data_IF_831169611882
#
_entry.id   IF_831169611882
#
_cell.length_a   1.000
_cell.length_b   1.000
_cell.length_c   1.000
_cell.angle_alpha   90.00
_cell.angle_beta   90.00
_cell.angle_gamma   90.00
#
_symmetry.space_group_name_H-M   'P 1'
#
loop_
_entity.id
_entity.type
_entity.pdbx_description
1 polymer ?
#
# COMPACT_ATOMS: atom_id res chain seq x y z
N UNK A 1 31.49 -1.98 -8.91
CA UNK A 1 30.47 -1.74 -8.64
C UNK A 1 30.02 -2.65 -7.71
N UNK A 2 29.65 -2.62 -6.55
CA UNK A 2 28.60 -3.11 -5.55
C UNK A 2 27.47 -3.78 -5.61
N UNK A 3 27.48 -4.84 -6.12
CA UNK A 3 26.05 -5.34 -6.41
C UNK A 3 25.29 -6.00 -5.44
N UNK A 4 26.10 -5.62 -3.85
CA UNK A 4 25.54 -6.28 -2.83
C UNK A 4 24.56 -6.06 -1.77
N UNK A 5 24.05 -4.15 -2.26
CA UNK A 5 23.11 -3.44 -1.42
C UNK A 5 22.20 -2.95 -2.44
N UNK A 6 21.67 -3.95 -3.16
CA UNK A 6 20.40 -3.30 -3.64
C UNK A 6 19.40 -4.78 -3.57
N UNK A 7 19.86 -6.00 -3.71
CA UNK A 7 19.14 -7.13 -3.22
C UNK A 7 18.10 -6.72 -1.86
N UNK A 8 19.41 -6.38 -0.74
CA UNK A 8 18.68 -6.05 0.72
C UNK A 8 17.64 -4.92 0.32
N UNK A 9 17.79 -3.76 -0.49
CA UNK A 9 16.76 -2.64 -0.41
C UNK A 9 15.14 -3.62 -1.35
N UNK A 10 15.84 -4.61 -2.19
CA UNK A 10 14.14 -4.52 -2.94
C UNK A 10 13.81 -6.21 -1.54
N UNK A 11 14.06 -6.45 -1.08
CA UNK A 11 13.47 -7.70 -0.30
C UNK A 11 13.01 -6.17 1.28
N UNK A 12 13.66 -5.61 1.74
CA UNK A 12 13.30 -4.18 2.84
C UNK A 12 11.39 -4.04 1.94
N UNK A 13 11.90 -3.61 0.74
CA UNK A 13 10.31 -2.97 0.03
C UNK A 13 9.34 -4.26 0.03
N UNK A 14 9.94 -5.07 -0.40
CA UNK A 14 8.48 -6.03 -0.73
C UNK A 14 7.92 -6.40 1.27
N UNK A 15 9.33 -6.29 2.17
CA UNK A 15 8.70 -6.55 3.71
C UNK A 15 7.85 -5.61 3.74
N UNK A 16 8.07 -4.04 3.93
CA UNK A 16 7.02 -3.04 4.02
C UNK A 16 5.60 -3.13 3.60
N UNK A 17 6.23 -3.22 2.08
CA UNK A 17 4.51 -3.43 1.58
C UNK A 17 3.69 -4.48 1.53
N UNK A 18 3.81 -5.55 1.82
CA UNK A 18 3.34 -6.73 2.46
C UNK A 18 2.74 -6.55 3.63
N UNK A 19 3.17 -5.82 4.41
CA UNK A 19 2.53 -5.35 6.16
C UNK A 19 1.95 -4.40 5.92
N UNK A 20 2.18 -3.38 5.02
CA UNK A 20 0.98 -2.11 4.60
C UNK A 20 -0.34 -2.95 3.75
N UNK A 21 -0.29 -4.56 3.18
CA UNK A 21 -1.43 -4.68 2.50
C UNK A 21 -2.15 -5.48 3.83
N UNK A 22 -1.18 -6.11 5.05
CA UNK A 22 -2.17 -6.90 5.90
C UNK A 22 -2.27 -5.64 6.52
N UNK A 23 -2.32 -4.56 7.10
CA UNK A 23 -2.82 -3.59 8.02
C UNK A 23 -3.86 -3.42 7.12
N UNK A 24 -4.00 -3.32 5.65
CA UNK A 24 -5.10 -2.85 5.20
C UNK A 24 -5.96 -3.77 5.05
N UNK A 25 -5.31 -5.12 5.47
CA UNK A 25 -6.99 -6.16 5.09
C UNK A 25 -7.55 -6.01 6.34
N UNK A 26 -6.69 -6.07 7.38
CA UNK A 26 -7.11 -5.90 8.81
C UNK A 26 -8.06 -4.21 9.16
N UNK A 27 -8.18 -3.77 8.53
CA UNK A 27 -8.64 -2.30 9.16
C UNK A 27 -7.67 -1.59 10.14
N UNK A 28 -6.40 -1.67 10.08
CA UNK A 28 -5.64 -1.57 10.91
C UNK A 28 -5.01 -0.12 10.26
N UNK A 29 -5.56 0.94 10.55
CA UNK A 29 -5.30 2.50 10.22
C UNK A 29 -4.22 3.11 10.61
N UNK A 30 -3.66 2.81 12.14
CA UNK A 30 -2.62 3.12 13.05
C UNK A 30 -1.69 2.25 12.75
N UNK A 31 -1.19 1.00 12.26
CA UNK A 31 -0.42 0.45 11.70
C UNK A 31 -0.09 0.82 10.33
N UNK A 32 -1.00 1.55 9.20
CA UNK A 32 -0.76 2.08 7.97
C UNK A 32 -0.03 3.31 8.69
N UNK A 33 -0.50 4.57 9.07
CA UNK A 33 0.25 5.44 9.71
C UNK A 33 1.76 5.17 10.22
N UNK A 34 1.76 4.22 10.72
CA UNK A 34 3.45 3.83 11.02
C UNK A 34 4.81 3.33 10.34
N UNK A 35 3.74 3.15 8.75
CA UNK A 35 4.58 2.78 8.10
C UNK A 35 5.42 4.13 6.88
N UNK A 36 4.54 5.32 7.34
CA UNK A 36 4.70 6.34 6.27
C UNK A 36 5.17 7.50 7.24
N UNK A 37 6.03 8.39 6.75
CA UNK A 37 6.54 9.47 7.29
C UNK A 37 5.70 10.87 6.81
N UNK A 38 4.82 11.40 8.08
CA UNK A 38 3.45 12.42 6.97
C UNK A 38 4.58 13.66 7.80
N UNK A 39 4.10 14.75 7.16
CA UNK A 39 2.96 15.10 5.81
C UNK A 39 3.12 14.43 4.91
N UNK A 40 2.26 14.03 4.30
CA UNK A 40 2.15 13.91 3.08
C UNK A 40 0.72 14.68 1.95
N UNK A 41 1.34 14.83 1.24
CA UNK A 41 0.33 15.56 -0.37
C UNK A 41 -0.23 14.32 -0.64
N UNK A 42 -1.51 14.66 -0.59
CA UNK A 42 -2.67 14.10 -1.03
C UNK A 42 -3.20 14.72 -2.33
N UNK A 43 -3.10 14.02 -3.14
CA UNK A 43 -3.91 14.75 -4.99
C UNK A 43 -4.92 13.42 -5.52
N UNK A 44 -6.02 14.10 -5.16
CA UNK A 44 -7.08 13.80 -5.83
C UNK A 44 -8.36 13.97 -6.16
N UNK A 45 -9.36 14.24 -6.86
CA UNK A 45 -10.81 14.50 -7.01
C UNK A 45 -10.18 15.99 -7.70
N UNK A 46 -9.55 16.73 -8.04
CA UNK A 46 -9.01 18.07 -8.63
C UNK A 46 -8.99 18.64 -6.63
N UNK A 47 -8.46 18.18 -5.86
CA UNK A 47 -7.61 18.50 -4.51
C UNK A 47 -6.30 18.33 -4.31
N UNK A 48 -5.65 19.11 -3.70
CA UNK A 48 -4.13 19.12 -3.42
C UNK A 48 -4.44 19.36 -1.55
N UNK A 49 -4.01 18.31 -0.83
CA UNK A 49 -3.87 19.00 0.54
C UNK A 49 -3.30 18.33 1.33
N UNK A 50 -2.50 18.78 2.50
CA UNK A 50 -1.39 18.01 3.38
C UNK A 50 -2.13 17.35 4.02
N UNK A 51 -1.79 16.16 4.38
CA UNK A 51 -2.43 15.17 5.29
C UNK A 51 -1.40 14.60 6.64
N UNK A 52 -1.79 14.54 7.45
CA UNK A 52 -0.70 14.08 8.78
C UNK A 52 -1.60 12.88 9.05
N UNK A 53 -1.78 11.93 8.68
CA UNK A 53 -2.58 10.57 8.36
C UNK A 53 -3.50 9.90 7.13
N UNK A 54 -3.67 8.99 7.42
CA UNK A 54 -3.75 8.01 5.88
C UNK A 54 -5.06 8.52 5.49
N UNK A 55 -5.65 8.92 4.41
CA UNK A 55 -7.10 9.38 3.65
C UNK A 55 -7.99 8.21 4.22
N UNK A 56 -8.08 6.84 3.64
CA UNK A 56 -8.84 6.23 3.84
C UNK A 56 -8.86 5.24 4.90
N UNK A 57 -10.27 4.90 5.11
CA UNK A 57 -10.54 3.88 6.30
C UNK A 57 -10.92 2.63 5.24
N UNK A 58 -9.99 1.69 5.41
CA UNK A 58 -10.02 0.45 4.66
C UNK A 58 -11.51 0.21 4.67
N UNK A 59 -12.01 -0.17 5.71
CA UNK A 59 -13.83 -0.96 6.00
C UNK A 59 -14.19 0.13 5.38
N UNK A 60 -14.61 1.41 5.29
CA UNK A 60 -15.35 2.30 4.87
C UNK A 60 -15.67 1.80 2.97
N UNK A 61 -14.23 2.35 2.25
CA UNK A 61 -13.94 1.92 1.11
C UNK A 61 -14.35 0.40 0.73
N UNK A 62 -14.23 -0.44 1.47
CA UNK A 62 -14.98 -1.84 0.79
C UNK A 62 -15.92 -2.33 1.02
N UNK A 63 -17.17 -1.44 1.82
CA UNK A 63 -18.36 -0.93 2.11
C UNK A 63 -19.15 0.07 0.86
N UNK A 64 -18.60 0.60 0.62
CA UNK A 64 -18.61 1.87 -0.67
C UNK A 64 -18.62 1.36 -1.96
N UNK A 65 -17.54 0.08 -1.84
CA UNK A 65 -17.19 -0.46 -3.33
C UNK A 65 -18.12 -1.34 -3.68
N UNK A 66 -18.34 -2.25 -2.61
CA UNK A 66 -18.90 -3.24 -2.50
C UNK A 66 -17.80 -4.68 -2.08
N UNK A 67 -16.93 -4.18 -2.05
CA UNK A 67 -15.60 -5.10 -1.99
C UNK A 67 -15.27 -5.91 -0.89
N UNK A 68 -15.42 -7.05 -1.18
CA UNK A 68 -15.51 -7.88 0.37
C UNK A 68 -13.72 -8.51 0.61
N UNK A 69 -13.14 -9.06 -0.61
CA UNK A 69 -11.95 -9.36 -0.36
C UNK A 69 -11.05 -9.62 -1.98
N UNK A 70 -9.73 -9.71 -1.57
CA UNK A 70 -9.02 -9.93 -3.14
C UNK A 70 -7.88 -11.14 -3.00
N UNK A 71 -7.91 -11.56 -3.79
CA UNK A 71 -6.89 -13.06 -4.75
C UNK A 71 -6.18 -12.62 -5.42
N UNK A 72 -5.00 -13.48 -5.53
CA UNK A 72 -3.99 -12.95 -6.72
C UNK A 72 -3.33 -12.07 -6.02
N UNK A 73 -3.29 -11.51 -5.25
CA UNK A 73 -2.21 -10.39 -4.60
C UNK A 73 -0.74 -10.61 -4.82
N UNK A 74 -0.19 -9.75 -5.97
CA UNK A 74 0.96 -10.12 -6.26
C UNK A 74 1.64 -8.64 -5.88
N UNK A 75 3.11 -8.44 -5.68
CA UNK A 75 3.87 -7.08 -5.61
C UNK A 75 5.07 -7.68 -5.86
N UNK A 76 5.35 -6.46 -7.34
CA UNK A 76 6.83 -6.13 -7.61
C UNK A 76 7.41 -4.89 -7.53
N UNK A 77 8.29 -5.20 -7.36
CA UNK A 77 9.46 -3.92 -6.96
C UNK A 77 10.28 -4.05 -8.54
N UNK A 78 9.64 -2.81 -9.17
CA UNK A 78 10.57 -2.50 -10.42
C UNK A 78 11.50 -1.52 -10.64
N UNK A 79 12.00 -1.21 -9.39
CA UNK A 79 12.99 -0.33 -9.23
C UNK A 79 13.29 0.17 -7.97
N UNK A 80 14.81 -0.30 -6.99
CA UNK A 80 14.67 0.25 -6.06
C UNK A 80 15.98 0.97 -5.91
N UNK A 81 16.38 2.06 -5.76
CA UNK A 81 17.49 3.17 -4.94
C UNK A 81 17.86 2.92 -3.23
N UNK A 82 18.83 3.83 -3.20
CA UNK A 82 18.97 4.39 -1.70
C UNK A 82 17.96 4.99 -1.06
N UNK A 83 16.54 5.84 -1.67
CA UNK A 83 15.75 6.75 -0.90
C UNK A 83 14.63 6.70 -1.87
N UNK A 84 14.59 5.53 -2.45
CA UNK A 84 13.44 5.57 -3.30
C UNK A 84 13.30 4.00 -3.73
N UNK A 85 12.27 3.75 -4.16
CA UNK A 85 11.02 2.63 -4.77
C UNK A 85 10.35 2.78 -5.65
N UNK A 86 9.84 1.96 -6.72
CA UNK A 86 8.96 1.82 -7.64
C UNK A 86 7.98 0.41 -7.26
N UNK A 87 6.92 0.26 -7.16
CA UNK A 87 6.15 -0.86 -6.39
C UNK A 87 5.02 -0.96 -7.21
N UNK A 88 4.75 -1.96 -7.66
CA UNK A 88 3.16 -2.33 -8.90
C UNK A 88 2.55 -3.72 -7.36
N UNK A 89 1.58 -3.53 -7.10
CA UNK A 89 1.09 -4.05 -6.41
C UNK A 89 -0.59 -4.61 -7.28
N UNK A 90 -0.49 -5.64 -7.76
CA UNK A 90 -2.08 -6.04 -8.26
C UNK A 90 -2.78 -7.13 -7.73
N UNK A 91 -4.66 -7.41 -7.93
CA UNK A 91 -4.85 -8.13 -6.97
C UNK A 91 -6.40 -8.31 -8.03
N UNK A 92 -7.16 -9.69 -7.49
CA UNK A 92 -8.19 -9.33 -8.13
C UNK A 92 -9.26 -9.21 -6.97
N UNK A 93 -10.27 -7.88 -7.22
CA UNK A 93 -11.45 -7.45 -6.08
C UNK A 93 -12.33 -8.43 -6.49
N UNK A 94 -12.62 -9.31 -5.37
CA UNK A 94 -14.18 -10.25 -4.82
C UNK A 94 -14.93 -9.37 -4.38
N UNK A 95 -16.53 -9.11 -4.70
CA UNK A 95 -17.79 -8.44 -4.50
C UNK A 95 -18.59 -9.20 -3.93
N UNK A 96 -18.84 -8.89 -2.54
CA UNK A 96 -19.80 -9.22 -1.58
C UNK A 96 -20.82 -9.86 -1.80
N UNK A 97 -21.56 -9.58 -3.08
CA UNK A 97 -22.77 -9.94 -3.43
C UNK A 97 -22.35 -11.20 -4.85
N UNK A 98 -21.04 -11.52 -5.00
CA UNK A 98 -20.73 -12.66 -5.88
C UNK A 98 -19.97 -14.10 -5.05
N UNK A 99 -20.08 -14.26 -3.87
CA UNK A 99 -19.62 -14.73 -3.20
C UNK A 99 -20.52 -16.02 -2.99
#
# INVERSE_FOLDING_TARGET
MKEGNFVDNEARVRATYGQYIEYFLVNDVDGINSLVDYPIIYISDGHCVSLDAYPVIPDDMRKEKGWDTAIEVSTTVHGVNKTKAHVITTATQIRKDKV
#
